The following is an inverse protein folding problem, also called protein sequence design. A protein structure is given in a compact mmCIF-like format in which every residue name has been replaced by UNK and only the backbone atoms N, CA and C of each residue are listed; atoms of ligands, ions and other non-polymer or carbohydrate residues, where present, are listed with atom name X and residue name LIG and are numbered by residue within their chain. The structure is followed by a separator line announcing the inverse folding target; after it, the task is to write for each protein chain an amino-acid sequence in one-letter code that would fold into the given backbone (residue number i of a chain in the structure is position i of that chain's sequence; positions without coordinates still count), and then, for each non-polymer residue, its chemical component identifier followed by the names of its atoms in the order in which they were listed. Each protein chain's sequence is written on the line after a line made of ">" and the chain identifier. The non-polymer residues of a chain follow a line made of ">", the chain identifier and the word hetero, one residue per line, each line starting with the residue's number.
data_IF_374852433334
#
_entry.id   IF_374852433334
#
_cell.length_a   1.000
_cell.length_b   1.000
_cell.length_c   1.000
_cell.angle_alpha   90.00
_cell.angle_beta   90.00
_cell.angle_gamma   90.00
#
_symmetry.space_group_name_H-M   'P 1'
#
loop_
_entity.id
_entity.type
_entity.pdbx_description
1 polymer ?
#
# COMPACT_ATOMS: atom_id res chain seq x y z
N UNK A 1 16.00 -20.92 -17.14
CA UNK A 1 16.03 -20.78 -16.41
C UNK A 1 15.35 -20.28 -15.51
N UNK A 2 15.28 -20.27 -14.65
CA UNK A 2 14.61 -20.48 -13.72
C UNK A 2 14.95 -19.25 -13.08
N UNK A 3 16.18 -18.86 -13.26
CA UNK A 3 16.44 -17.60 -12.20
C UNK A 3 15.94 -16.39 -12.60
N UNK A 4 15.16 -16.04 -14.05
CA UNK A 4 14.95 -14.98 -14.63
C UNK A 4 13.41 -14.89 -13.80
N UNK A 5 12.98 -15.98 -12.94
CA UNK A 5 12.14 -15.99 -12.57
C UNK A 5 11.89 -14.85 -11.29
N UNK A 6 12.98 -15.09 -10.55
CA UNK A 6 13.12 -14.76 -9.35
C UNK A 6 13.25 -13.26 -9.46
N UNK A 7 13.76 -12.67 -10.45
CA UNK A 7 13.96 -11.60 -10.43
C UNK A 7 12.88 -10.70 -10.89
N UNK A 8 11.74 -11.55 -11.21
CA UNK A 8 10.52 -10.30 -11.39
C UNK A 8 9.67 -10.21 -10.09
N UNK A 9 9.98 -11.22 -9.32
CA UNK A 9 9.06 -11.46 -7.97
C UNK A 9 8.52 -9.86 -7.22
N UNK A 10 7.85 -9.26 -6.75
CA UNK A 10 7.41 -8.20 -6.11
C UNK A 10 8.03 -8.36 -4.77
N UNK A 11 8.27 -7.81 -3.79
CA UNK A 11 7.62 -8.09 -2.19
C UNK A 11 6.43 -8.25 -2.13
N UNK A 12 5.57 -8.96 -0.90
CA UNK A 12 4.19 -9.58 -0.55
C UNK A 12 4.33 -8.31 0.27
N UNK A 13 5.18 -7.71 0.83
CA UNK A 13 5.04 -6.58 1.92
C UNK A 13 5.89 -5.26 2.09
N UNK A 14 5.52 -4.32 2.36
CA UNK A 14 6.22 -3.04 1.97
C UNK A 14 5.86 -1.90 3.16
N UNK A 15 7.34 -1.42 3.90
CA UNK A 15 6.90 -0.83 4.83
C UNK A 15 6.39 1.04 4.31
N UNK A 16 5.73 1.64 5.63
CA UNK A 16 5.33 2.43 5.18
C UNK A 16 5.78 3.96 4.31
N UNK A 17 7.02 4.10 4.64
CA UNK A 17 7.41 4.97 3.23
C UNK A 17 7.76 4.90 1.88
N UNK A 18 7.99 3.14 1.88
CA UNK A 18 8.10 2.36 0.59
C UNK A 18 6.28 2.44 -0.21
N UNK A 19 5.18 2.17 0.70
CA UNK A 19 4.16 2.24 0.51
C UNK A 19 3.43 3.82 -0.01
N UNK A 20 4.05 4.55 0.55
CA UNK A 20 4.35 6.11 0.45
C UNK A 20 4.50 6.26 -1.10
N UNK A 21 5.94 6.06 -1.39
CA UNK A 21 6.39 6.24 -2.24
C UNK A 21 5.57 5.48 -3.67
N UNK A 22 5.05 4.35 -3.68
CA UNK A 22 4.43 3.46 -4.76
C UNK A 22 3.00 4.42 -5.61
N UNK A 23 2.77 4.95 -3.82
CA UNK A 23 1.80 5.95 -5.05
C UNK A 23 2.08 7.26 -5.03
N UNK A 24 3.43 7.78 -4.69
CA UNK A 24 3.96 9.04 -5.23
C UNK A 24 3.38 9.82 -4.57
N UNK A 25 2.72 9.68 -2.95
CA UNK A 25 1.89 11.01 -2.32
C UNK A 25 1.71 10.52 -1.12
N UNK A 26 2.22 10.58 -0.55
CA UNK A 26 2.66 10.46 1.00
C UNK A 26 1.20 10.53 2.16
N UNK A 27 0.70 11.97 1.75
CA UNK A 27 -0.60 11.88 2.52
C UNK A 27 -1.95 10.77 2.08
N UNK A 28 -1.53 10.47 0.88
CA UNK A 28 -2.40 9.65 -0.24
C UNK A 28 -2.48 8.30 1.17
N UNK A 29 -1.44 8.04 1.27
CA UNK A 29 -1.37 6.60 2.45
C UNK A 29 -2.34 6.77 3.82
N UNK A 30 -1.99 8.27 4.21
CA UNK A 30 -2.51 8.63 5.24
C UNK A 30 -4.16 8.72 5.50
N UNK A 31 -4.42 9.24 4.14
CA UNK A 31 -5.92 9.28 4.34
C UNK A 31 -6.42 7.82 4.13
N UNK A 32 -5.43 6.91 3.01
CA UNK A 32 -5.99 5.84 3.36
C UNK A 32 -6.12 4.77 4.32
N UNK A 33 -5.48 5.03 5.23
CA UNK A 33 -5.10 3.89 6.13
C UNK A 33 -6.05 4.39 6.99
N UNK A 34 -6.62 6.20 7.12
CA UNK A 34 -7.89 6.93 8.31
C UNK A 34 -9.01 6.57 7.56
N UNK A 35 -9.48 6.01 6.17
CA UNK A 35 -10.46 6.02 5.75
C UNK A 35 -10.77 4.27 5.80
N UNK A 36 -10.12 3.63 6.13
CA UNK A 36 -10.30 2.44 6.02
C UNK A 36 -9.61 1.70 4.97
N UNK A 37 -9.55 1.87 4.11
CA UNK A 37 -8.89 1.49 3.16
C UNK A 37 -8.20 0.39 3.06
N UNK A 38 -7.29 0.61 4.04
CA UNK A 38 -5.89 -0.32 4.33
C UNK A 38 -5.27 -0.34 5.38
N UNK A 39 -4.93 -1.33 6.25
CA UNK A 39 -4.63 -2.01 7.47
C UNK A 39 -2.87 -2.63 7.53
N UNK A 40 -2.32 -2.12 8.08
CA UNK A 40 -0.82 -3.03 8.20
C UNK A 40 -1.03 -4.36 8.19
N UNK A 41 -0.45 -4.76 7.82
CA UNK A 41 -0.67 -6.46 7.95
C UNK A 41 0.36 -7.09 9.05
N UNK A 42 1.30 -5.89 9.08
CA UNK A 42 1.76 -6.52 10.52
C UNK A 42 2.34 -4.99 11.06
N UNK A 43 2.37 -4.92 12.28
CA UNK A 43 2.54 -3.90 13.25
C UNK A 43 3.16 -4.19 14.56
N UNK A 44 4.63 -3.82 14.71
CA UNK A 44 5.03 -4.10 15.91
C UNK A 44 5.51 -2.41 16.21
N UNK A 45 5.87 -2.28 17.09
CA UNK A 45 6.82 -0.50 17.79
C UNK A 45 7.90 -0.43 16.82
N UNK A 46 8.46 -1.67 16.83
CA UNK A 46 9.52 -1.20 15.40
C UNK A 46 9.44 -1.64 13.89
N UNK A 47 8.53 -1.83 13.81
CA UNK A 47 8.09 -1.70 11.71
C UNK A 47 6.57 -2.30 11.66
N UNK A 48 6.12 -1.75 10.87
CA UNK A 48 5.43 -1.80 10.01
C UNK A 48 4.69 -2.13 9.00
N UNK A 49 4.15 -2.81 8.41
CA UNK A 49 4.15 -3.27 6.68
C UNK A 49 2.78 -3.36 6.02
N UNK A 50 2.67 -3.24 5.35
CA UNK A 50 1.40 -2.98 4.57
C UNK A 50 1.50 -4.44 3.44
N UNK A 51 0.48 -5.20 3.33
CA UNK A 51 0.57 -5.97 2.34
C UNK A 51 0.51 -5.36 1.16
N UNK A 52 1.10 -5.40 -0.13
CA UNK A 52 1.32 -5.16 -1.52
C UNK A 52 0.20 -5.40 -2.13
N UNK A 53 -0.72 -6.63 -2.07
CA UNK A 53 -2.23 -6.39 -2.69
C UNK A 53 -3.14 -5.76 -2.49
N UNK A 54 -3.07 -5.30 -1.36
CA UNK A 54 -3.65 -4.57 -0.47
C UNK A 54 -3.92 -3.10 -1.03
N UNK A 55 -2.58 -2.50 -0.95
CA UNK A 55 -1.97 -1.38 -1.92
C UNK A 55 -2.52 -1.16 -3.39
N UNK A 56 -2.80 -2.34 -3.83
CA UNK A 56 -3.18 -2.74 -4.97
C UNK A 56 -4.50 -2.13 -5.60
N UNK A 57 -5.08 -3.13 -4.47
CA UNK A 57 -7.09 -3.01 -4.61
C UNK A 57 -6.83 -1.19 -4.00
N UNK A 58 -6.27 -0.45 -3.56
CA UNK A 58 -6.38 0.71 -3.32
C UNK A 58 -6.27 1.90 -4.33
N UNK A 59 -5.00 0.95 -5.02
CA UNK A 59 -5.11 2.13 -6.42
C UNK A 59 -6.28 2.10 -7.30
N UNK A 60 -6.81 0.74 -7.38
CA UNK A 60 -7.69 0.49 -8.23
C UNK A 60 -9.16 1.03 -8.16
N UNK A 61 -9.12 0.99 -6.70
CA UNK A 61 -10.63 2.52 -6.10
C UNK A 61 -10.02 3.72 -6.52
N UNK A 62 -8.73 3.97 -6.75
CA UNK A 62 -8.12 5.38 -7.02
C UNK A 62 -9.05 5.64 -8.76
N UNK A 63 -8.65 4.58 -9.75
CA UNK A 63 -8.93 4.58 -10.52
C UNK A 63 -10.10 4.40 -10.95
N UNK A 64 -10.78 4.31 -10.08
CA UNK A 64 -12.55 4.50 -10.90
C UNK A 64 -12.76 5.58 -10.28
N UNK A 65 -12.10 6.26 -9.07
CA UNK A 65 -12.77 7.28 -8.86
C UNK A 65 -12.76 8.04 -7.92
N UNK A 66 -13.25 6.70 -6.52
CA UNK A 66 -12.97 6.89 -4.93
C UNK A 66 -12.13 7.64 -4.47
N UNK A 67 -12.29 8.37 -3.83
CA UNK A 67 -11.41 9.35 -2.55
C UNK A 67 -11.41 8.74 -1.36
N UNK A 68 -10.35 8.46 -0.69
CA UNK A 68 -10.93 8.47 0.98
C UNK A 68 -10.60 9.82 1.32
N UNK A 69 -11.76 10.05 0.99
CA UNK A 69 -12.10 11.01 2.06
C UNK A 69 -12.48 11.29 3.15
N UNK A 70 -12.12 12.15 3.91
CA UNK A 70 -12.70 11.78 5.65
C UNK A 70 -13.51 12.93 6.15
N UNK A 71 -13.39 13.77 5.01
CA UNK A 71 -14.05 15.47 5.56
C UNK A 71 -15.51 15.10 5.58
N UNK A 72 -16.32 13.95 5.61
CA UNK A 72 -17.48 13.83 5.56
C UNK A 72 -18.49 14.40 6.90
#
# INVERSE_FOLDING_TARGET
>A
MKGAEIISIKPFTVRPETAAALFEAPHLLQDMVKAGWVTPCYKTHRCTLYLVSDLEKCAERLARGDRPDLTI
#
